data_IF_245967204842
#
_entry.id   IF_245967204842
#
_cell.length_a   1.000
_cell.length_b   1.000
_cell.length_c   1.000
_cell.angle_alpha   90.00
_cell.angle_beta   90.00
_cell.angle_gamma   90.00
#
_symmetry.space_group_name_H-M   'P 1'
#
loop_
_entity.id
_entity.type
_entity.pdbx_description
1 polymer ?
#
# COMPACT_ATOMS: atom_id res chain seq x y z
N UNK A 1 -0.56 -14.59 6.31
CA UNK A 1 -1.36 -14.06 6.94
C UNK A 1 -1.38 -12.29 7.02
N UNK A 2 -2.32 -11.79 6.56
CA UNK A 2 -2.94 -10.37 7.08
C UNK A 2 -2.84 -9.62 8.31
N UNK A 3 -2.14 -8.83 8.68
CA UNK A 3 -2.48 -8.49 9.82
C UNK A 3 -3.60 -6.48 10.33
N UNK A 4 -4.55 -7.35 10.81
CA UNK A 4 -5.79 -5.59 10.93
C UNK A 4 -4.82 -4.59 11.57
N UNK A 5 -5.45 -3.54 11.03
CA UNK A 5 -5.00 -1.99 10.98
C UNK A 5 -6.33 -1.36 11.13
N UNK A 6 -6.40 -0.45 11.70
CA UNK A 6 -7.29 0.84 12.18
C UNK A 6 -6.58 2.31 11.99
N UNK A 7 -6.75 2.89 10.97
CA UNK A 7 -6.60 4.36 10.26
C UNK A 7 -7.50 5.35 10.58
N UNK A 8 -7.56 6.05 11.21
CA UNK A 8 -8.21 7.10 11.43
C UNK A 8 -7.92 8.24 10.33
N UNK A 9 -8.98 8.63 9.60
CA UNK A 9 -8.59 9.54 8.65
C UNK A 9 -9.63 10.93 8.81
N UNK A 10 -9.20 11.74 8.13
CA UNK A 10 -10.20 13.58 7.90
C UNK A 10 -11.30 13.00 7.05
N UNK A 11 -11.68 13.89 7.25
CA UNK A 11 -12.66 13.67 6.08
C UNK A 11 -12.45 14.33 4.24
N UNK A 12 -11.27 15.02 4.30
CA UNK A 12 -10.23 15.05 3.12
C UNK A 12 -9.84 14.29 2.58
N UNK A 13 -9.20 13.29 3.45
CA UNK A 13 -8.18 12.14 2.93
C UNK A 13 -9.15 11.30 3.24
N UNK A 14 -10.67 10.40 3.34
CA UNK A 14 -10.93 9.87 2.88
C UNK A 14 -11.81 10.05 2.04
N UNK A 15 -12.32 11.41 1.35
CA UNK A 15 -13.00 11.85 0.02
C UNK A 15 -12.02 11.28 -0.82
N UNK A 16 -10.81 11.84 -0.67
CA UNK A 16 -9.38 11.58 -1.56
C UNK A 16 -9.69 10.11 -2.14
N UNK A 17 -9.38 8.78 -1.01
CA UNK A 17 -8.87 7.78 -0.93
C UNK A 17 -10.42 6.66 -1.73
N UNK A 18 -11.20 7.68 -1.48
CA UNK A 18 -12.60 7.07 -2.55
C UNK A 18 -12.60 7.47 -3.63
N UNK A 19 -12.18 8.62 -3.85
CA UNK A 19 -12.05 8.88 -5.35
C UNK A 19 -10.78 8.00 -6.06
N UNK A 20 -10.22 7.88 -5.75
CA UNK A 20 -8.40 7.57 -6.24
C UNK A 20 -9.42 5.60 -6.29
N UNK A 21 -10.31 4.89 -5.39
CA UNK A 21 -10.51 3.97 -5.72
C UNK A 21 -11.77 3.93 -6.90
N UNK A 22 -12.60 4.84 -6.95
CA UNK A 22 -13.58 5.20 -7.68
C UNK A 22 -13.07 5.20 -9.17
N UNK A 23 -11.76 6.13 -9.44
CA UNK A 23 -10.97 6.26 -11.01
C UNK A 23 -10.11 5.18 -11.28
N UNK A 24 -9.77 4.23 -10.33
CA UNK A 24 -9.19 3.26 -10.69
C UNK A 24 -10.28 2.16 -11.33
N UNK A 25 -11.42 2.08 -10.88
CA UNK A 25 -12.13 1.29 -10.71
C UNK A 25 -13.25 1.68 -12.30
N UNK A 26 -12.95 2.50 -12.40
CA UNK A 26 -13.64 3.08 -13.80
C UNK A 26 -12.81 3.23 -14.77
N UNK A 27 -11.33 2.88 -14.72
CA UNK A 27 -10.17 2.35 -15.45
C UNK A 27 -10.07 0.75 -15.88
N UNK A 28 -11.29 0.01 -15.33
CA UNK A 28 -11.64 -1.19 -15.19
C UNK A 28 -10.52 -1.88 -14.24
N UNK A 29 -9.69 -0.93 -13.21
CA UNK A 29 -8.80 -1.97 -12.37
C UNK A 29 -9.63 -2.38 -11.10
N UNK A 30 -9.39 -3.63 -10.83
CA UNK A 30 -10.20 -3.90 -10.04
C UNK A 30 -9.21 -4.27 -8.37
N UNK A 31 -9.96 -3.13 -7.89
CA UNK A 31 -8.56 -2.29 -6.58
C UNK A 31 -9.92 -2.41 -5.53
N UNK A 32 -9.47 -2.03 -3.93
CA UNK A 32 -10.18 -1.62 -3.08
C UNK A 32 -9.60 -0.83 -2.08
N UNK A 33 -10.31 -0.11 -1.02
CA UNK A 33 -9.52 1.18 -0.47
C UNK A 33 -7.89 0.58 0.12
N UNK A 34 -8.07 -0.82 0.31
CA UNK A 34 -6.79 -1.44 1.41
C UNK A 34 -5.96 -1.46 0.20
N UNK A 35 -5.97 -1.80 -0.79
CA UNK A 35 -4.84 -1.86 -2.02
C UNK A 35 -4.24 -0.45 -2.56
N UNK A 36 -5.65 0.48 -2.18
CA UNK A 36 -4.79 1.65 -2.30
C UNK A 36 -3.80 2.47 -1.40
N UNK A 37 -4.27 1.81 -0.03
CA UNK A 37 -3.45 2.37 1.13
C UNK A 37 -2.24 1.79 0.98
N UNK A 38 -1.83 0.48 0.79
CA UNK A 38 -0.90 -0.60 0.74
C UNK A 38 -0.01 0.07 -0.46
N UNK A 39 -0.24 0.45 -1.63
CA UNK A 39 0.02 1.05 -2.70
C UNK A 39 0.92 2.28 -2.21
N UNK A 40 -0.08 3.22 -1.62
CA UNK A 40 0.30 4.56 -1.38
C UNK A 40 1.45 4.78 0.14
N UNK A 41 1.96 3.42 0.94
CA UNK A 41 2.41 3.79 1.69
C UNK A 41 3.87 3.07 1.06
N UNK A 42 3.71 2.00 0.08
CA UNK A 42 5.10 2.14 -0.45
C UNK A 42 5.53 2.59 -1.11
N UNK A 43 4.75 3.60 -2.32
CA UNK A 43 5.42 4.57 -3.09
C UNK A 43 6.19 5.99 -2.14
N UNK A 44 5.34 5.67 -1.10
CA UNK A 44 5.88 7.17 0.10
C UNK A 44 6.95 6.96 0.82
N UNK A 45 7.25 5.52 1.34
CA UNK A 45 8.27 5.02 2.51
C UNK A 45 9.34 4.70 1.18
N UNK A 46 9.25 3.97 0.02
CA UNK A 46 10.08 4.22 -0.52
C UNK A 46 10.81 5.77 -1.58
N UNK A 47 10.13 6.61 -1.72
CA UNK A 47 10.22 7.89 -2.35
C UNK A 47 10.55 8.76 -1.39
N UNK A 48 10.30 8.77 -0.25
CA UNK A 48 10.27 10.00 0.88
C UNK A 48 10.79 9.76 2.05
N UNK A 49 10.76 8.81 2.67
CA UNK A 49 11.26 8.34 3.87
C UNK A 49 12.23 7.06 4.22
N UNK A 50 12.19 6.38 3.50
CA UNK A 50 13.54 5.03 3.60
C UNK A 50 14.25 4.91 2.62
N UNK A 51 15.47 4.74 2.41
CA UNK A 51 16.44 4.27 1.39
C UNK A 51 16.20 2.98 0.59
N UNK A 52 16.17 3.14 -0.13
CA UNK A 52 16.43 1.99 -1.78
C UNK A 52 16.38 0.59 -0.72
N UNK A 53 17.65 0.69 -0.12
CA UNK A 53 18.39 -0.26 0.44
C UNK A 53 17.86 -0.94 1.90
N UNK A 54 16.97 -0.12 2.43
CA UNK A 54 15.99 -0.15 3.32
C UNK A 54 14.40 -0.95 3.56
N UNK A 55 14.13 -0.26 2.20
CA UNK A 55 12.95 -0.65 1.36
C UNK A 55 13.11 -2.13 0.81
N UNK A 56 14.70 -2.33 0.18
CA UNK A 56 14.44 -4.21 -0.04
C UNK A 56 15.16 -4.92 1.19
N UNK A 57 15.71 -4.54 2.10
CA UNK A 57 15.80 -5.47 3.11
C UNK A 57 14.19 -5.90 3.76
N UNK A 58 13.10 -5.17 3.64
CA UNK A 58 12.27 -5.23 4.51
C UNK A 58 11.22 -6.55 3.62
N UNK A 59 11.39 -5.80 2.02
CA UNK A 59 10.63 -6.78 1.45
C UNK A 59 11.01 -8.46 1.38
N UNK A 60 12.74 -8.04 1.12
CA UNK A 60 13.09 -9.50 1.13
C UNK A 60 13.03 -10.60 2.48
N UNK A 61 13.21 -9.81 3.53
CA UNK A 61 12.61 -10.13 4.81
C UNK A 61 11.20 -10.97 4.76
N UNK A 62 10.37 -10.69 4.47
CA UNK A 62 8.98 -11.14 4.15
C UNK A 62 8.75 -12.05 3.11
N UNK A 63 9.26 -11.75 1.70
CA UNK A 63 9.32 -12.57 0.72
C UNK A 63 10.29 -13.77 0.74
N UNK A 64 11.32 -13.53 1.34
CA UNK A 64 12.48 -14.95 1.11
C UNK A 64 11.82 -16.38 1.83
N UNK A 65 10.82 -15.91 2.19
CA UNK A 65 10.29 -17.29 3.19
C UNK A 65 9.38 -17.94 2.33
N UNK A 66 9.54 -17.51 0.69
CA UNK A 66 8.28 -18.07 -0.72
C UNK A 66 9.41 -19.09 -1.55
N UNK A 67 10.62 -18.69 -1.23
CA UNK A 67 11.65 -18.95 -2.18
C UNK A 67 12.68 -20.22 -1.40
N UNK A 68 12.05 -20.70 -0.40
CA UNK A 68 12.86 -22.74 -0.23
C UNK A 68 11.44 -23.50 -0.26
N UNK A 69 12.11 -24.41 -1.03
CA UNK A 69 11.26 -25.49 -2.06
C UNK A 69 10.59 -25.10 -3.15
#
# INVERSE_FOLDING_TARGET
>A
MTKQMNIRLDEVHAALLEKMVETLGNQGIKTNKTDVIQKALYVFARESVLSDKEVTEIIDKHYKGFVKD
#
